data_IF_248437657793
#
_entry.id   IF_248437657793
#
_cell.length_a   1.000
_cell.length_b   1.000
_cell.length_c   1.000
_cell.angle_alpha   90.00
_cell.angle_beta   90.00
_cell.angle_gamma   90.00
#
_symmetry.space_group_name_H-M   'P 1'
#
loop_
_entity.id
_entity.type
_entity.pdbx_description
1 polymer ?
#
# COMPACT_ATOMS: atom_id res chain seq x y z
N UNK A 1 -3.48 -4.29 30.44
CA UNK A 1 -3.28 -5.34 29.79
C UNK A 1 -3.37 -5.53 28.13
N UNK A 2 -2.40 -5.35 27.40
CA UNK A 2 -2.91 -4.80 25.97
C UNK A 2 -3.27 -5.86 25.34
N UNK A 3 -4.65 -6.00 24.94
CA UNK A 3 -4.83 -7.08 23.85
C UNK A 3 -4.90 -6.64 22.84
N UNK A 4 -4.33 -7.08 21.68
CA UNK A 4 -4.99 -7.00 20.40
C UNK A 4 -5.95 -7.58 19.73
N UNK A 5 -7.09 -6.46 19.61
CA UNK A 5 -8.36 -6.55 19.21
C UNK A 5 -8.57 -7.08 18.03
N UNK A 6 -8.11 -7.70 17.54
CA UNK A 6 -7.95 -8.42 15.93
C UNK A 6 -8.63 -9.74 16.04
N UNK A 7 -8.84 -10.18 17.23
CA UNK A 7 -9.85 -11.95 17.07
C UNK A 7 -11.61 -11.22 16.69
N UNK A 8 -11.87 -10.92 15.80
CA UNK A 8 -12.80 -10.94 14.92
C UNK A 8 -14.61 -10.56 15.87
N UNK A 9 -15.62 -10.82 15.18
CA UNK A 9 -16.67 -10.16 16.26
C UNK A 9 -16.71 -10.83 17.74
N UNK A 10 -16.13 -12.13 18.21
CA UNK A 10 -16.36 -12.28 19.19
C UNK A 10 -15.78 -11.33 20.55
N UNK A 11 -14.67 -10.86 19.96
CA UNK A 11 -13.51 -9.51 20.79
C UNK A 11 -14.59 -8.22 21.48
N UNK A 12 -15.77 -7.67 20.02
CA UNK A 12 -16.54 -6.82 20.61
C UNK A 12 -16.76 -6.45 21.84
N UNK A 13 -17.23 -7.54 22.13
CA UNK A 13 -18.02 -7.38 23.61
C UNK A 13 -17.28 -7.26 25.02
N UNK A 14 -16.00 -7.36 24.52
CA UNK A 14 -15.10 -7.18 25.80
C UNK A 14 -14.45 -5.85 26.10
N UNK A 15 -14.41 -5.35 27.25
CA UNK A 15 -13.86 -4.21 27.41
C UNK A 15 -12.48 -4.00 27.01
N UNK A 16 -12.27 -2.62 26.18
CA UNK A 16 -11.29 -2.65 25.96
C UNK A 16 -10.07 -1.48 26.57
N UNK A 17 -9.30 -1.73 26.87
CA UNK A 17 -8.16 -0.73 27.67
C UNK A 17 -7.44 0.02 27.15
N UNK A 18 -7.43 1.16 26.81
CA UNK A 18 -6.86 2.22 25.95
C UNK A 18 -7.37 3.85 26.10
N UNK A 19 -6.74 4.79 25.35
CA UNK A 19 -7.35 6.01 25.40
C UNK A 19 -7.57 6.22 23.83
N UNK A 20 -8.61 6.42 23.18
CA UNK A 20 -8.69 6.22 21.75
C UNK A 20 -8.61 8.35 21.75
N UNK A 21 -7.81 8.40 20.42
CA UNK A 21 -7.69 9.78 19.66
C UNK A 21 -7.50 9.42 18.48
N UNK A 22 -7.78 10.96 18.17
CA UNK A 22 -7.93 10.98 17.00
C UNK A 22 -6.45 12.42 16.29
N UNK A 23 -6.29 12.35 15.38
CA UNK A 23 -5.70 13.65 14.55
C UNK A 23 -6.12 13.56 13.43
N UNK A 24 -6.26 14.98 12.97
CA UNK A 24 -6.97 15.59 12.02
C UNK A 24 -6.58 16.71 11.49
N UNK A 25 -7.11 17.45 10.54
CA UNK A 25 -6.96 19.25 10.29
C UNK A 25 -7.92 19.27 11.24
N UNK A 26 -9.33 19.21 11.95
CA UNK A 26 -10.04 19.90 12.99
C UNK A 26 -9.62 19.49 14.74
N UNK A 27 -8.42 18.47 14.57
CA UNK A 27 -7.25 18.62 16.13
C UNK A 27 -5.83 17.98 15.09
N UNK A 28 -5.16 18.67 15.17
CA UNK A 28 -3.74 18.69 14.51
C UNK A 28 -2.89 17.72 15.48
N UNK A 29 -3.24 18.05 16.49
CA UNK A 29 -2.57 17.07 17.94
C UNK A 29 -3.05 16.24 18.39
N UNK A 30 -4.14 15.16 17.79
CA UNK A 30 -5.16 14.57 18.98
C UNK A 30 -5.50 14.67 20.04
N UNK A 31 -5.30 15.97 20.52
CA UNK A 31 -6.23 16.97 22.03
C UNK A 31 -7.03 16.61 22.20
N UNK A 32 -7.27 15.75 23.87
CA UNK A 32 -8.26 15.32 24.39
C UNK A 32 -9.24 16.36 24.54
N UNK A 33 -10.19 16.42 24.21
CA UNK A 33 -11.52 17.40 24.07
C UNK A 33 -11.28 18.85 23.12
N UNK A 34 -10.02 18.91 22.25
CA UNK A 34 -9.95 20.05 21.48
C UNK A 34 -10.33 19.73 19.81
N UNK A 35 -11.18 18.46 19.34
CA UNK A 35 -11.31 18.45 17.91
C UNK A 35 -12.51 19.24 17.93
N UNK A 36 -13.02 19.97 16.54
CA UNK A 36 -13.70 20.96 16.25
C UNK A 36 -13.68 22.22 16.46
N UNK A 37 -12.54 22.71 17.34
CA UNK A 37 -12.41 23.93 17.80
C UNK A 37 -12.44 25.38 17.09
N UNK A 38 -11.94 24.79 15.65
CA UNK A 38 -12.24 26.28 14.73
C UNK A 38 -13.98 26.29 14.17
N UNK A 39 -14.14 27.91 14.08
CA UNK A 39 -15.85 27.72 13.77
C UNK A 39 -15.80 28.33 12.39
N UNK A 40 -16.89 27.67 11.49
CA UNK A 40 -17.15 27.97 10.38
C UNK A 40 -18.11 29.61 10.30
N UNK A 41 -18.87 29.64 9.27
CA UNK A 41 -19.99 30.48 8.87
C UNK A 41 -21.51 29.94 9.26
N UNK A 42 -21.33 28.84 9.94
CA UNK A 42 -22.11 28.47 10.84
C UNK A 42 -22.24 27.92 12.42
N UNK A 43 -21.04 28.60 12.83
CA UNK A 43 -20.48 28.90 13.92
C UNK A 43 -19.80 28.24 15.06
N UNK A 44 -19.13 28.16 15.84
CA UNK A 44 -18.45 26.74 16.26
C UNK A 44 -18.94 25.88 16.65
N UNK A 45 -17.69 25.03 16.29
CA UNK A 45 -17.73 23.64 16.33
C UNK A 45 -18.49 22.79 15.28
N UNK A 46 -18.53 23.75 13.81
CA UNK A 46 -19.17 23.50 12.81
C UNK A 46 -18.18 23.44 11.48
N UNK A 47 -17.21 22.63 11.47
CA UNK A 47 -16.35 22.18 10.12
C UNK A 47 -15.49 23.62 9.39
N UNK A 48 -14.92 23.88 10.74
CA UNK A 48 -14.07 24.96 10.56
C UNK A 48 -12.75 25.12 10.44
N UNK A 49 -12.05 23.88 10.59
CA UNK A 49 -10.84 23.50 9.51
C UNK A 49 -10.89 21.62 9.11
N UNK A 50 -11.95 21.99 8.22
CA UNK A 50 -12.04 20.19 7.26
C UNK A 50 -10.72 19.02 6.90
N UNK A 51 -9.99 19.87 6.62
CA UNK A 51 -8.56 19.37 5.84
C UNK A 51 -7.66 20.37 5.64
N UNK A 52 -6.87 20.20 5.45
CA UNK A 52 -5.19 20.68 4.46
C UNK A 52 -5.54 21.57 3.39
N UNK A 53 -5.30 22.79 3.86
CA UNK A 53 -5.54 23.27 2.11
C UNK A 53 -4.16 23.58 1.63
N UNK A 54 -3.84 23.69 0.18
CA UNK A 54 -2.84 24.39 -0.56
C UNK A 54 -1.29 23.71 -0.15
N UNK A 55 -1.43 22.26 -0.14
CA UNK A 55 0.01 21.96 -0.05
C UNK A 55 0.73 22.07 -1.34
N UNK A 56 1.85 22.98 -1.09
CA UNK A 56 2.45 23.42 -2.47
C UNK A 56 3.39 22.53 -3.51
N UNK A 57 4.08 22.31 -3.93
CA UNK A 57 4.84 21.88 -4.51
C UNK A 57 6.35 21.99 -3.99
N UNK A 58 6.89 20.28 -3.81
CA UNK A 58 7.88 19.86 -3.01
C UNK A 58 7.71 20.41 -1.69
N UNK A 59 6.51 20.70 -0.79
CA UNK A 59 6.62 20.73 0.80
C UNK A 59 6.13 18.89 1.10
N UNK A 60 6.63 19.15 1.96
CA UNK A 60 6.79 17.77 3.04
C UNK A 60 5.79 18.13 4.03
N UNK A 61 4.69 18.31 4.52
CA UNK A 61 3.68 18.44 5.66
C UNK A 61 3.50 16.80 6.51
N UNK A 62 3.85 17.51 8.23
CA UNK A 62 3.12 16.43 8.89
C UNK A 62 1.52 15.98 8.97
N UNK A 63 0.70 15.03 8.77
CA UNK A 63 -0.27 14.19 9.00
C UNK A 63 -0.52 14.50 10.24
N UNK A 64 0.71 13.59 11.10
CA UNK A 64 0.02 13.12 12.15
C UNK A 64 1.98 12.85 13.04
N UNK A 65 1.70 13.30 14.58
CA UNK A 65 2.57 13.30 15.35
C UNK A 65 1.84 12.95 16.67
N UNK A 66 2.42 11.67 17.56
CA UNK A 66 1.86 11.15 18.67
C UNK A 66 3.33 10.87 19.19
N UNK A 67 2.71 11.09 20.71
CA UNK A 67 3.55 10.13 21.63
C UNK A 67 3.16 8.93 22.63
N UNK A 68 3.65 8.10 22.53
CA UNK A 68 3.07 6.61 23.03
C UNK A 68 3.35 6.64 24.46
N UNK A 69 2.89 4.84 24.66
CA UNK A 69 2.99 4.24 23.78
C UNK A 69 1.58 4.36 23.15
N UNK A 70 1.49 3.77 21.86
CA UNK A 70 0.10 3.69 21.13
C UNK A 70 0.02 2.75 20.31
N UNK A 71 -0.72 2.62 19.55
CA UNK A 71 -1.17 1.89 18.14
C UNK A 71 -2.26 2.34 17.25
N UNK A 72 -1.93 2.87 16.38
CA UNK A 72 -2.74 3.40 14.87
C UNK A 72 -3.45 2.58 14.06
N UNK A 73 -4.82 2.57 14.56
CA UNK A 73 -6.21 1.34 14.04
C UNK A 73 -6.51 1.88 12.82
N UNK A 74 -6.61 2.74 12.63
CA UNK A 74 -6.98 3.21 11.19
C UNK A 74 -6.61 4.56 11.09
N UNK A 75 -6.55 4.94 9.23
CA UNK A 75 -5.87 6.12 8.74
C UNK A 75 -6.56 5.94 7.45
N UNK A 76 -7.39 7.19 7.36
CA UNK A 76 -8.46 7.37 6.05
C UNK A 76 -7.72 8.74 5.62
N UNK A 77 -7.46 8.65 4.11
CA UNK A 77 -7.27 9.99 3.44
C UNK A 77 -8.23 9.93 2.27
N UNK A 78 -8.58 11.02 1.81
CA UNK A 78 -8.89 11.49 -0.15
C UNK A 78 -8.26 12.79 -0.09
N UNK A 79 -7.64 12.88 -1.27
CA UNK A 79 -7.32 14.02 -2.02
C UNK A 79 -8.22 14.81 -3.44
N UNK A 80 -8.04 15.63 -3.30
CA UNK A 80 -8.35 16.26 -4.80
C UNK A 80 -7.18 16.01 -5.78
N UNK A 81 -8.11 15.08 -6.60
CA UNK A 81 -7.25 15.16 -8.32
C UNK A 81 -7.49 16.01 -9.05
N UNK A 82 -7.99 17.35 -9.13
CA UNK A 82 -8.09 17.92 -9.84
C UNK A 82 -6.99 18.15 -10.80
N UNK A 83 -6.65 16.79 -11.40
CA UNK A 83 -5.46 16.61 -12.50
C UNK A 83 -6.06 17.34 -14.00
N UNK A 84 -4.98 18.49 -14.46
CA UNK A 84 -5.00 19.14 -15.53
C UNK A 84 -4.65 17.63 -16.35
N UNK A 85 -5.00 17.47 -17.45
CA UNK A 85 -4.21 16.51 -18.44
C UNK A 85 -2.49 16.98 -18.68
N UNK A 86 -2.03 17.19 -18.37
CA UNK A 86 -0.29 17.34 -17.72
C UNK A 86 0.19 16.88 -16.66
N UNK A 87 -1.28 16.24 -15.69
CA UNK A 87 -0.38 16.37 -14.28
C UNK A 87 -1.55 15.15 -14.05
N UNK A 88 -1.81 14.00 -14.75
CA UNK A 88 -2.37 13.18 -14.22
C UNK A 88 -2.06 11.77 -12.92
N UNK A 89 -1.12 11.84 -12.89
CA UNK A 89 -0.52 10.92 -11.55
C UNK A 89 -0.48 11.26 -9.75
N UNK A 90 -1.01 12.13 -9.80
CA UNK A 90 -0.94 12.82 -8.49
C UNK A 90 -0.55 12.07 -7.40
N UNK A 91 -1.79 10.54 -7.48
CA UNK A 91 -1.74 9.48 -6.74
C UNK A 91 -0.19 8.89 -6.40
N UNK A 92 0.69 9.14 -7.86
CA UNK A 92 2.11 8.31 -7.96
C UNK A 92 3.39 9.77 -7.53
N UNK A 93 2.57 11.11 -7.14
CA UNK A 93 3.40 11.70 -7.19
C UNK A 93 3.36 12.37 -5.68
N UNK A 94 2.43 11.79 -4.89
CA UNK A 94 2.64 12.15 -3.09
C UNK A 94 3.05 10.69 -2.56
N UNK A 95 3.72 11.13 -1.94
CA UNK A 95 4.71 10.17 -0.80
C UNK A 95 4.54 10.07 0.48
N UNK A 96 3.91 9.20 1.02
CA UNK A 96 3.62 9.14 2.43
C UNK A 96 4.94 8.22 2.53
N UNK A 97 5.41 8.68 4.12
CA UNK A 97 6.20 8.40 4.94
C UNK A 97 5.80 8.21 6.33
N UNK A 98 6.07 7.07 6.90
CA UNK A 98 5.74 6.51 8.49
C UNK A 98 7.25 6.53 9.32
N UNK A 99 7.29 6.81 10.11
CA UNK A 99 8.33 6.73 11.29
C UNK A 99 8.13 6.72 12.40
N UNK A 100 8.88 5.44 13.12
CA UNK A 100 8.25 4.69 14.79
C UNK A 100 9.79 5.10 15.51
N UNK A 101 8.96 5.37 16.85
CA UNK A 101 10.16 5.36 18.07
C UNK A 101 11.90 6.38 17.43
N UNK A 102 11.44 7.26 17.21
CA UNK A 102 12.72 8.13 16.93
C UNK A 102 13.83 7.91 15.49
N UNK A 103 13.35 6.81 14.97
CA UNK A 103 14.13 6.48 13.43
C UNK A 103 14.18 7.14 12.69
N UNK A 104 15.40 7.53 12.37
CA UNK A 104 15.67 8.85 11.48
C UNK A 104 14.89 8.35 9.92
N UNK A 105 14.37 7.32 9.54
CA UNK A 105 14.66 7.29 8.03
C UNK A 105 13.62 6.03 8.32
N UNK A 106 12.38 6.23 7.25
CA UNK A 106 11.22 5.66 7.19
C UNK A 106 10.90 4.50 7.17
N UNK A 107 10.32 3.80 8.12
CA UNK A 107 9.59 2.57 8.00
C UNK A 107 8.55 2.20 6.91
N UNK A 108 7.58 3.20 6.51
CA UNK A 108 7.21 2.64 5.28
C UNK A 108 7.20 4.25 4.45
N UNK A 109 7.67 3.97 2.84
CA UNK A 109 7.84 5.26 2.33
C UNK A 109 7.07 4.02 0.93
N UNK A 110 5.96 5.06 0.58
CA UNK A 110 5.32 4.41 -1.07
C UNK A 110 4.96 6.10 -1.63
N UNK A 111 4.38 5.64 -2.78
CA UNK A 111 3.56 6.69 -3.42
C UNK A 111 2.39 6.30 -2.77
N UNK A 112 1.38 7.59 -3.01
CA UNK A 112 -0.18 7.45 -1.61
C UNK A 112 -0.84 6.37 -2.84
N UNK A 113 -0.93 6.44 -3.99
CA UNK A 113 -1.89 5.12 -4.46
C UNK A 113 -1.44 3.81 -4.10
N UNK A 114 -0.28 3.90 -4.56
CA UNK A 114 0.38 2.52 -4.66
C UNK A 114 0.66 1.84 -3.20
N UNK A 115 0.79 2.60 -2.61
CA UNK A 115 0.32 1.94 -0.78
C UNK A 115 -0.99 2.12 -0.30
N UNK A 116 -2.37 2.01 -1.12
CA UNK A 116 -3.72 1.77 -0.94
C UNK A 116 -4.14 0.83 -2.10
N UNK A 117 -3.36 0.12 -3.06
CA UNK A 117 -3.88 -0.69 -4.09
C UNK A 117 -4.38 -0.06 -4.88
N UNK A 118 -3.69 0.76 -5.36
CA UNK A 118 -4.05 1.86 -6.50
C UNK A 118 -2.51 2.62 -7.23
N UNK A 119 -2.05 1.26 -8.02
CA UNK A 119 -0.42 1.84 -8.19
C UNK A 119 -0.73 2.37 -9.61
N UNK A 120 -1.60 2.88 -10.43
CA UNK A 120 -1.44 3.32 -12.17
C UNK A 120 -1.61 4.90 -11.74
N UNK A 121 -1.82 5.49 -10.72
CA UNK A 121 -1.90 6.88 -10.42
C UNK A 121 -3.43 6.98 -10.90
N UNK A 122 -3.81 5.60 -10.87
CA UNK A 122 -5.53 5.95 -11.05
C UNK A 122 -6.05 5.07 -9.96
N UNK A 123 -7.42 5.75 -9.01
CA UNK A 123 -8.28 4.72 -8.55
C UNK A 123 -8.80 3.84 -8.92
N UNK A 124 -9.36 2.57 -7.60
CA UNK A 124 -9.47 1.43 -7.91
C UNK A 124 -10.84 0.87 -7.06
N UNK A 125 -11.27 0.40 -6.78
CA UNK A 125 -12.12 -0.76 -5.62
C UNK A 125 -11.45 -1.85 -5.40
N UNK A 126 -10.92 -1.50 -3.87
CA UNK A 126 -10.39 -2.35 -3.14
C UNK A 126 -10.96 -2.62 -1.61
N UNK A 127 -11.71 -4.02 -1.73
CA UNK A 127 -12.55 -4.27 -0.31
C UNK A 127 -11.59 -5.68 0.16
N UNK A 128 -11.13 -5.51 1.00
CA UNK A 128 -9.86 -6.37 1.48
C UNK A 128 -10.01 -5.84 3.29
N UNK A 129 -10.04 -7.10 3.90
CA UNK A 129 -9.98 -6.64 5.35
C UNK A 129 -8.72 -5.55 5.93
N UNK A 130 -7.26 -5.48 5.37
CA UNK A 130 -6.69 -4.36 5.75
C UNK A 130 -6.43 -2.98 5.12
N UNK A 131 -7.22 -3.33 4.02
CA UNK A 131 -7.16 -1.99 3.27
C UNK A 131 -8.72 -1.92 2.39
N UNK A 132 -9.08 -0.70 1.98
CA UNK A 132 -10.44 -0.59 1.52
C UNK A 132 -10.44 0.47 0.64
N UNK A 133 -10.55 0.64 -0.69
CA UNK A 133 -10.86 2.00 -1.40
C UNK A 133 -11.86 2.07 -2.02
N UNK A 134 -12.97 2.94 -1.68
CA UNK A 134 -14.10 3.58 -1.96
C UNK A 134 -14.42 4.45 -2.78
N UNK A 135 -15.30 4.51 -3.83
CA UNK A 135 -15.30 5.50 -4.61
C UNK A 135 -15.41 6.91 -4.06
N UNK A 136 -14.79 7.41 -5.62
CA UNK A 136 -13.63 8.89 -5.26
C UNK A 136 -12.76 8.67 -4.78
N UNK A 137 -12.00 7.98 -4.14
CA UNK A 137 -10.86 7.75 -3.49
C UNK A 137 -10.88 8.26 -2.02
N UNK A 138 -11.78 7.64 -1.35
CA UNK A 138 -11.85 7.17 -0.24
C UNK A 138 -11.03 5.80 0.86
N UNK A 139 -9.74 6.12 0.55
CA UNK A 139 -8.34 5.38 0.94
C UNK A 139 -8.38 4.83 2.55
N UNK A 140 -8.13 3.50 2.78
CA UNK A 140 -8.83 3.49 4.28
C UNK A 140 -7.29 2.45 4.48
N UNK A 141 -7.13 2.32 5.60
CA UNK A 141 -5.75 1.76 6.23
C UNK A 141 -6.21 1.05 7.49
N UNK A 142 -6.74 -0.46 7.70
CA UNK A 142 -6.96 -0.79 8.82
C UNK A 142 -5.52 -1.59 9.82
N UNK A 143 -3.97 -1.82 8.89
CA UNK A 143 -2.96 -2.16 9.49
C UNK A 143 -2.72 -2.01 10.77
N UNK A 144 -2.64 -2.42 12.22
CA UNK A 144 -2.18 -2.15 13.10
C UNK A 144 -0.90 -1.35 13.06
N UNK A 145 -0.79 -0.39 13.60
CA UNK A 145 0.61 -0.05 13.53
C UNK A 145 1.21 0.80 15.20
N UNK A 146 1.36 -0.52 15.77
CA UNK A 146 2.27 0.10 17.35
C UNK A 146 2.91 1.19 17.22
N UNK A 147 3.79 2.21 18.47
CA UNK A 147 4.59 2.76 18.35
C UNK A 147 5.04 2.84 20.04
N UNK A 148 6.35 2.39 20.49
CA UNK A 148 6.58 2.45 21.98
C UNK A 148 6.74 3.82 22.92
N UNK A 149 7.62 4.87 21.76
CA UNK A 149 7.58 6.24 21.77
C UNK A 149 6.72 7.23 21.20
N UNK A 150 7.13 6.72 20.20
CA UNK A 150 6.21 7.93 18.98
C UNK A 150 6.33 7.59 17.69
N UNK A 151 5.11 8.02 16.98
CA UNK A 151 5.03 7.77 15.66
C UNK A 151 4.51 9.00 15.11
N UNK A 152 5.31 9.10 13.59
CA UNK A 152 4.92 10.36 13.02
C UNK A 152 4.96 9.98 11.59
N UNK A 153 3.53 10.79 10.98
CA UNK A 153 3.20 10.55 9.39
C UNK A 153 2.99 11.59 8.48
N UNK A 154 4.27 11.85 7.86
CA UNK A 154 4.31 12.83 6.51
C UNK A 154 3.66 12.36 5.21
N UNK A 155 3.71 13.58 4.93
CA UNK A 155 3.03 13.48 3.24
C UNK A 155 4.11 14.94 2.45
N UNK A 156 4.38 14.03 1.52
CA UNK A 156 5.49 15.04 0.67
C UNK A 156 4.74 15.08 -0.67
N UNK A 157 4.24 16.27 -1.41
CA UNK A 157 3.61 16.99 -2.38
C UNK A 157 5.06 17.04 -3.54
N UNK A 158 5.49 15.85 -4.14
CA UNK A 158 6.27 16.08 -5.08
C UNK A 158 5.32 16.36 -6.76
N UNK A 159 4.23 16.67 -6.50
CA UNK A 159 3.09 17.23 -8.28
C UNK A 159 3.55 18.44 -8.40
N UNK A 160 3.46 18.59 -9.50
CA UNK A 160 3.89 19.84 -10.16
C UNK A 160 3.11 20.85 -9.54
N UNK A 161 1.63 20.47 -9.22
CA UNK A 161 0.85 21.85 -8.49
C UNK A 161 0.34 21.46 -7.56
N UNK A 162 0.32 22.75 -6.72
CA UNK A 162 -0.41 22.35 -5.43
C UNK A 162 -1.30 21.93 -5.26
N UNK A 163 -1.43 20.99 -3.86
CA UNK A 163 -2.92 20.09 -3.75
C UNK A 163 -3.88 21.47 -2.95
N UNK A 164 -5.10 21.48 -3.17
CA UNK A 164 -5.49 22.80 -2.99
C UNK A 164 -6.54 21.78 -1.32
N UNK A 165 -6.76 20.77 -1.53
CA UNK A 165 -7.79 19.95 -0.71
C UNK A 165 -7.37 18.75 0.19
N UNK A 166 -6.75 18.39 1.07
CA UNK A 166 -6.34 17.21 1.63
C UNK A 166 -7.12 16.73 2.79
N UNK A 167 -7.85 15.66 2.47
CA UNK A 167 -8.79 15.36 3.59
C UNK A 167 -7.91 13.85 4.63
N UNK A 168 -7.54 13.94 5.71
CA UNK A 168 -7.72 12.98 6.25
C UNK A 168 -7.81 12.90 7.99
N UNK A 169 -7.69 11.36 8.60
CA UNK A 169 -7.99 11.28 9.73
C UNK A 169 -7.58 10.01 10.41
N UNK A 170 -6.36 9.87 11.09
CA UNK A 170 -5.48 8.90 11.83
C UNK A 170 -6.25 8.87 13.13
N UNK A 171 -6.72 7.40 13.18
CA UNK A 171 -7.48 7.48 14.87
C UNK A 171 -6.35 5.90 15.44
N UNK A 172 -6.07 6.47 16.56
CA UNK A 172 -5.25 5.62 17.25
C UNK A 172 -6.01 5.41 18.98
N UNK A 173 -5.23 4.46 19.70
CA UNK A 173 -5.38 4.05 21.15
C UNK A 173 -4.02 4.59 21.85
N UNK A 174 -4.17 5.17 22.61
CA UNK A 174 -2.62 5.45 23.86
C UNK A 174 -3.13 4.71 24.67
N UNK A 175 -1.85 3.95 25.25
CA UNK A 175 -1.76 2.55 26.26
C UNK A 175 -1.15 2.88 27.46
N UNK A 176 -0.89 1.80 28.46
CA UNK A 176 -0.21 2.76 29.63
C UNK A 176 1.32 1.63 29.49
N UNK A 177 0.97 0.60 28.58
CA UNK A 177 2.34 -0.03 28.04
C UNK A 177 1.75 -0.94 26.98
N UNK A 178 2.54 -1.24 25.96
CA UNK A 178 3.46 -2.34 25.19
C UNK A 178 3.27 -3.96 25.14
N UNK A 179 3.27 -4.91 25.09
CA UNK A 179 4.16 -6.38 24.68
C UNK A 179 5.63 -5.61 24.82
N UNK A 180 6.60 -6.56 25.03
CA UNK A 180 8.29 -6.26 25.00
C UNK A 180 8.05 -7.13 23.09
N UNK A 181 7.66 -7.88 22.80
CA UNK A 181 7.63 -8.44 21.63
C UNK A 181 6.30 -7.75 20.45
N UNK A 182 6.36 -6.65 20.52
CA UNK A 182 5.93 -5.88 19.65
C UNK A 182 6.46 -5.58 18.42
N UNK A 183 5.90 -6.00 16.59
CA UNK A 183 6.81 -5.71 15.73
C UNK A 183 6.49 -4.23 15.29
N UNK A 184 7.15 -3.55 15.08
CA UNK A 184 6.75 -2.00 13.89
C UNK A 184 6.23 -2.39 12.09
N UNK A 185 5.35 -1.98 11.77
CA UNK A 185 4.72 -1.98 10.46
C UNK A 185 5.48 -0.90 9.73
N UNK A 186 6.09 -1.90 8.46
CA UNK A 186 6.57 -1.48 7.34
C UNK A 186 5.98 -1.88 6.01
N UNK A 187 6.08 -0.57 5.10
CA UNK A 187 6.02 -0.69 3.65
C UNK A 187 6.91 -0.17 2.92
N UNK A 188 7.52 -0.63 1.75
CA UNK A 188 8.35 -0.61 0.78
C UNK A 188 8.02 -0.74 -0.73
N UNK A 189 7.97 0.06 -1.27
CA UNK A 189 7.82 0.44 -2.80
C UNK A 189 8.65 0.52 -3.56
N UNK A 190 8.86 -0.18 -4.64
CA UNK A 190 10.10 -0.93 -5.40
C UNK A 190 9.17 -0.55 -6.76
N UNK A 191 10.40 -0.64 -8.25
CA UNK A 191 9.78 -0.65 -9.50
C UNK A 191 11.00 -0.84 -10.45
N UNK A 192 10.71 -1.90 -11.55
CA UNK A 192 11.74 -1.86 -12.81
C UNK A 192 10.81 -1.80 -13.31
N UNK A 193 10.92 -0.81 -14.70
CA UNK A 193 10.30 -0.25 -15.56
C UNK A 193 10.52 -1.14 -16.63
N UNK A 194 11.52 -2.04 -16.43
CA UNK A 194 11.64 -3.43 -17.77
C UNK A 194 12.24 -4.27 -16.78
N UNK A 195 11.73 -5.20 -16.48
CA UNK A 195 12.49 -6.23 -15.99
C UNK A 195 13.29 -6.90 -16.39
N UNK A 196 14.54 -7.71 -15.70
CA UNK A 196 15.60 -8.59 -16.57
C UNK A 196 15.51 -9.68 -16.61
N UNK A 197 15.66 -10.08 -17.66
CA UNK A 197 15.50 -11.97 -18.47
C UNK A 197 16.24 -12.70 -17.77
N UNK A 198 15.71 -13.93 -17.52
CA UNK A 198 16.55 -14.55 -16.20
C UNK A 198 17.18 -14.04 -14.44
N UNK A 199 16.36 -13.20 -14.28
CA UNK A 199 16.35 -12.26 -12.93
C UNK A 199 14.87 -12.15 -12.34
N UNK A 200 14.91 -12.81 -11.28
CA UNK A 200 13.78 -12.57 -10.18
C UNK A 200 13.57 -10.83 -10.01
N UNK A 201 12.18 -10.43 -10.26
CA UNK A 201 12.13 -9.09 -10.02
C UNK A 201 11.78 -8.79 -8.47
N UNK A 202 12.56 -7.81 -7.85
CA UNK A 202 12.63 -8.02 -6.47
C UNK A 202 11.71 -7.15 -5.86
N UNK A 203 10.86 -7.57 -4.94
CA UNK A 203 9.69 -7.49 -3.89
C UNK A 203 10.25 -6.46 -3.05
N UNK A 204 10.89 -7.50 -1.78
CA UNK A 204 11.90 -6.71 -1.00
C UNK A 204 13.38 -7.35 -1.25
N UNK A 205 13.65 -6.76 -0.40
CA UNK A 205 15.46 -7.41 0.07
C UNK A 205 15.81 -5.87 1.17
N UNK A 206 17.16 -6.62 1.52
CA UNK A 206 17.67 -6.38 3.05
C UNK A 206 17.38 -6.21 4.42
N UNK A 207 15.61 -6.75 4.50
CA UNK A 207 15.12 -7.23 5.57
C UNK A 207 16.27 -7.96 6.39
N UNK A 208 16.69 -7.13 8.24
CA UNK A 208 17.33 -8.02 9.14
C UNK A 208 16.67 -7.92 10.57
N UNK A 209 16.63 -9.37 10.99
CA UNK A 209 16.01 -9.02 12.41
C UNK A 209 14.98 -9.85 12.20
N UNK A 210 14.35 -9.96 13.32
CA UNK A 210 12.82 -10.90 13.38
C UNK A 210 11.65 -10.27 13.15
N UNK A 211 10.39 -10.79 12.35
CA UNK A 211 9.33 -10.30 11.99
C UNK A 211 8.46 -11.48 11.45
N UNK A 212 7.45 -10.90 10.48
CA UNK A 212 6.74 -11.56 9.71
C UNK A 212 6.15 -10.66 8.40
N UNK A 213 6.22 -10.98 7.31
CA UNK A 213 5.43 -11.26 5.85
C UNK A 213 4.01 -11.18 5.98
N UNK A 214 3.16 -9.39 5.85
CA UNK A 214 2.27 -9.61 5.60
C UNK A 214 1.02 -9.55 4.21
N UNK A 215 1.72 -8.63 3.63
CA UNK A 215 1.28 -8.76 2.43
C UNK A 215 2.51 -7.91 1.27
N UNK A 216 1.48 -7.95 -0.58
CA UNK A 216 2.13 -7.33 -1.28
C UNK A 216 0.80 -6.83 -2.16
N UNK A 217 1.21 -5.70 -2.47
CA UNK A 217 0.71 -5.21 -3.85
C UNK A 217 1.22 -5.28 -5.14
N UNK A 218 1.34 -5.73 -6.15
CA UNK A 218 1.63 -5.47 -7.34
C UNK A 218 1.13 -4.79 -8.42
N UNK A 219 1.42 -3.99 -9.01
CA UNK A 219 1.08 -3.26 -10.20
C UNK A 219 2.10 -3.42 -11.40
N UNK A 220 1.78 -4.57 -12.72
CA UNK A 220 1.91 -5.18 -13.50
C UNK A 220 1.48 -4.70 -14.73
N UNK A 221 2.18 -3.79 -15.59
CA UNK A 221 2.11 -3.62 -17.30
C UNK A 221 2.94 -4.54 -17.91
N UNK A 222 1.69 -5.54 -18.81
CA UNK A 222 3.04 -6.52 -19.55
C UNK A 222 3.09 -6.04 -20.82
N UNK A 223 4.08 -6.12 -21.21
CA UNK A 223 4.97 -5.27 -22.24
C UNK A 223 5.06 -6.60 -23.19
N UNK A 224 4.67 -7.61 -23.40
CA UNK A 224 5.26 -8.88 -24.04
C UNK A 224 3.79 -9.39 -24.68
N UNK A 225 3.74 -10.43 -25.44
CA UNK A 225 2.70 -10.88 -25.81
C UNK A 225 2.74 -12.34 -25.41
N UNK A 226 1.45 -12.63 -25.59
CA UNK A 226 1.20 -14.30 -24.92
C UNK A 226 0.45 -14.17 -23.18
N UNK A 227 0.46 -14.94 -22.53
CA UNK A 227 0.13 -15.11 -20.93
C UNK A 227 1.50 -15.36 -20.49
N UNK A 228 1.26 -14.31 -19.44
CA UNK A 228 2.32 -13.73 -18.33
C UNK A 228 1.97 -14.25 -16.85
N UNK A 229 1.28 -14.91 -16.50
CA UNK A 229 1.07 -15.13 -14.85
C UNK A 229 2.16 -16.48 -14.40
N UNK A 230 3.10 -17.30 -15.02
CA UNK A 230 3.53 -18.21 -14.70
C UNK A 230 4.94 -18.05 -13.70
N UNK A 231 5.29 -16.62 -13.51
CA UNK A 231 6.09 -16.45 -12.82
C UNK A 231 5.95 -16.90 -11.29
N UNK A 232 7.26 -17.83 -10.62
CA UNK A 232 6.53 -17.91 -9.27
C UNK A 232 6.89 -16.95 -7.77
N UNK A 233 6.25 -16.65 -6.84
CA UNK A 233 6.17 -15.67 -5.83
C UNK A 233 7.29 -16.57 -4.88
N UNK A 234 8.65 -15.91 -4.74
CA UNK A 234 9.51 -16.67 -3.89
C UNK A 234 9.77 -15.80 -2.52
N UNK A 235 10.00 -16.61 -1.33
CA UNK A 235 10.64 -15.78 -0.08
C UNK A 235 11.47 -16.88 0.57
N UNK A 236 13.15 -15.94 0.36
CA UNK A 236 13.97 -16.53 1.03
C UNK A 236 14.29 -16.06 2.54
N UNK A 237 14.20 -17.13 3.80
CA UNK A 237 13.57 -16.88 4.70
C UNK A 237 15.35 -16.79 5.58
N UNK A 238 15.57 -16.63 6.52
CA UNK A 238 16.31 -16.94 7.62
C UNK A 238 17.98 -17.29 6.95
N UNK A 239 18.48 -16.32 6.40
CA UNK A 239 19.87 -16.88 5.56
C UNK A 239 20.18 -18.08 3.93
N UNK A 240 18.86 -18.07 3.26
CA UNK A 240 18.31 -18.73 2.38
C UNK A 240 19.43 -17.68 1.46
N UNK A 241 20.32 -18.55 0.64
CA UNK A 241 20.49 -17.91 -0.64
C UNK A 241 20.38 -18.30 -2.18
N UNK A 242 20.91 -19.47 -2.36
CA UNK A 242 20.66 -20.45 -4.25
C UNK A 242 19.22 -20.14 -4.09
N UNK A 243 18.43 -20.86 -3.06
CA UNK A 243 17.22 -21.35 -3.13
C UNK A 243 16.40 -20.72 -2.00
N UNK A 244 14.69 -20.79 -2.50
CA UNK A 244 13.91 -19.93 -1.20
C UNK A 244 13.25 -21.25 -0.42
N UNK A 245 13.23 -21.12 1.05
CA UNK A 245 12.64 -21.96 1.49
C UNK A 245 10.85 -21.86 1.11
N UNK A 246 10.50 -20.90 0.67
CA UNK A 246 8.99 -20.88 0.05
C UNK A 246 8.95 -20.43 -1.21
N UNK A 247 8.54 -21.12 -2.50
CA UNK A 247 8.35 -21.76 -3.63
C UNK A 247 6.89 -21.68 -4.25
N UNK A 248 6.40 -20.40 -4.80
CA UNK A 248 4.90 -20.51 -5.08
C UNK A 248 4.94 -21.54 -6.60
N UNK A 249 3.29 -21.25 -7.07
CA UNK A 249 3.53 -21.99 -8.63
C UNK A 249 2.41 -21.33 -9.43
N UNK A 250 3.60 -19.98 -9.43
CA UNK A 250 2.78 -18.75 -10.57
C UNK A 250 2.44 -17.65 -9.57
N UNK A 251 2.11 -16.77 -11.08
CA UNK A 251 1.48 -15.36 -10.25
C UNK A 251 0.37 -15.27 -10.39
N UNK A 252 -0.42 -15.98 -11.26
CA UNK A 252 -1.96 -16.66 -10.63
C UNK A 252 -2.75 -17.18 -9.06
N UNK A 253 -1.49 -17.92 -9.11
CA UNK A 253 -1.56 -18.91 -8.15
C UNK A 253 -1.85 -17.88 -6.77
N UNK A 254 -0.80 -17.27 -6.48
CA UNK A 254 -0.22 -16.09 -5.77
C UNK A 254 -1.25 -15.57 -4.94
N UNK A 255 -1.89 -15.01 -6.21
CA UNK A 255 -2.72 -14.33 -5.99
C UNK A 255 -4.31 -14.36 -5.64
N UNK A 256 -4.00 -15.98 -6.12
CA UNK A 256 -5.78 -17.14 -5.03
C UNK A 256 -6.16 -16.78 -6.78
N UNK A 257 -5.84 -17.15 -7.73
CA UNK A 257 -6.52 -16.72 -9.04
C UNK A 257 -6.33 -18.40 -9.65
N UNK A 258 -6.44 -18.59 -10.93
CA UNK A 258 -6.32 -19.63 -12.03
C UNK A 258 -7.10 -19.56 -12.89
N UNK A 259 -6.49 -20.75 -14.29
CA UNK A 259 -6.92 -20.18 -15.52
C UNK A 259 -7.11 -18.88 -16.02
N UNK A 260 -5.68 -18.55 -15.72
CA UNK A 260 -6.13 -16.68 -16.50
C UNK A 260 -6.78 -15.76 -15.85
N UNK A 261 -7.10 -16.16 -14.82
CA UNK A 261 -8.73 -15.02 -14.14
C UNK A 261 -9.57 -15.11 -15.04
N UNK A 262 -9.92 -16.12 -15.81
CA UNK A 262 -10.91 -15.59 -16.53
C UNK A 262 -12.28 -16.74 -16.99
N UNK A 263 -13.05 -16.40 -17.05
CA UNK A 263 -14.51 -17.05 -17.66
C UNK A 263 -14.95 -16.91 -19.17
N UNK A 264 -15.43 -18.07 -19.38
CA UNK A 264 -16.18 -18.10 -20.72
C UNK A 264 -17.56 -17.45 -21.12
N UNK A 265 -17.53 -16.10 -21.47
CA UNK A 265 -18.78 -15.15 -21.86
C UNK A 265 -18.85 -15.29 -23.76
N UNK A 266 -19.90 -15.75 -23.93
CA UNK A 266 -20.13 -15.65 -25.68
C UNK A 266 -19.27 -16.64 -26.05
N UNK A 267 -18.62 -17.69 -25.71
CA UNK A 267 -17.70 -18.03 -26.26
C UNK A 267 -16.48 -17.39 -26.69
N UNK A 268 -15.86 -16.36 -25.60
CA UNK A 268 -14.87 -15.50 -25.63
C UNK A 268 -14.63 -15.46 -24.36
N UNK A 269 -13.06 -15.81 -23.99
CA UNK A 269 -12.51 -15.87 -22.48
C UNK A 269 -12.45 -14.18 -22.68
N UNK A 270 -12.67 -13.92 -21.31
CA UNK A 270 -12.41 -12.72 -20.55
C UNK A 270 -12.38 -12.90 -19.18
N UNK A 271 -11.28 -12.30 -19.08
CA UNK A 271 -10.59 -12.04 -17.74
C UNK A 271 -11.46 -11.16 -16.72
N UNK A 272 -11.38 -11.46 -15.38
CA UNK A 272 -12.08 -10.89 -14.54
C UNK A 272 -11.82 -10.48 -13.45
N UNK A 273 -12.23 -8.87 -12.67
CA UNK A 273 -11.89 -8.33 -11.50
C UNK A 273 -12.14 -9.11 -10.73
N UNK A 274 -11.56 -9.61 -9.31
CA UNK A 274 -12.51 -9.46 -8.22
C UNK A 274 -11.66 -8.87 -6.30
N UNK A 275 -12.52 -8.66 -5.97
CA UNK A 275 -12.29 -8.54 -4.70
C UNK A 275 -12.17 -9.49 -3.45
N UNK A 276 -11.30 -10.27 -2.70
CA UNK A 276 -11.65 -11.01 -1.77
C UNK A 276 -11.20 -10.06 -0.07
N UNK A 277 -11.30 -10.50 0.87
CA UNK A 277 -10.97 -10.58 2.25
C UNK A 277 -9.36 -10.30 2.31
N UNK A 278 -9.01 -11.33 1.93
CA UNK A 278 -7.14 -11.24 1.76
C UNK A 278 -6.96 -11.14 0.31
N UNK A 279 -7.58 -11.58 -0.57
CA UNK A 279 -6.46 -11.63 -1.98
C UNK A 279 -7.69 -10.64 -3.58
N UNK A 280 -6.88 -10.16 -4.40
CA UNK A 280 -7.40 -9.64 -4.95
C UNK A 280 -6.85 -8.98 -6.56
N UNK A 281 -7.99 -8.88 -7.43
CA UNK A 281 -7.49 -8.50 -8.68
C UNK A 281 -8.38 -7.42 -8.99
N UNK A 282 -7.90 -5.92 -8.56
CA UNK A 282 -8.77 -5.04 -8.55
C UNK A 282 -9.12 -3.99 -9.75
N UNK A 283 -8.04 -4.39 -10.55
CA UNK A 283 -7.45 -3.05 -11.56
C UNK A 283 -7.44 -4.10 -12.68
N UNK A 284 -7.65 -3.83 -13.68
CA UNK A 284 -7.40 -4.31 -14.87
C UNK A 284 -8.06 -2.94 -16.15
N UNK A 285 -6.76 -2.21 -17.21
CA UNK A 285 -6.91 -1.41 -17.31
C UNK A 285 -8.11 -1.84 -18.67
N UNK A 286 -8.43 -2.47 -19.36
CA UNK A 286 -8.89 -2.71 -20.20
C UNK A 286 -10.85 -2.97 -19.56
N UNK A 287 -10.82 -2.85 -18.03
CA UNK A 287 -12.38 -2.63 -17.38
C UNK A 287 -12.30 -1.24 -17.28
N UNK A 288 -10.99 -0.09 -17.08
CA UNK A 288 -11.70 1.30 -16.80
C UNK A 288 -11.94 2.19 -17.99
N UNK A 289 -13.14 2.35 -18.14
CA UNK A 289 -13.78 3.47 -19.40
C UNK A 289 -12.99 4.74 -19.08
N UNK A 290 -12.29 5.06 -18.05
CA UNK A 290 -11.48 6.58 -18.17
C UNK A 290 -10.90 7.00 -18.64
N UNK A 291 -9.84 5.48 -18.69
CA UNK A 291 -8.36 5.50 -19.69
C UNK A 291 -8.26 5.68 -20.88
N UNK A 292 -9.37 5.82 -21.95
CA UNK A 292 -9.98 6.12 -23.41
C UNK A 292 -10.06 7.58 -23.23
N UNK A 293 -8.84 8.31 -23.24
CA UNK A 293 -8.79 9.83 -24.21
C UNK A 293 -7.54 10.07 -24.46
N UNK A 294 -7.59 11.66 -24.99
CA UNK A 294 -6.21 11.95 -26.05
C UNK A 294 -4.52 11.73 -25.79
N UNK A 295 -4.52 11.37 -24.80
CA UNK A 295 -3.24 10.47 -24.22
C UNK A 295 -3.07 9.30 -23.66
N UNK A 296 -4.57 8.47 -23.45
CA UNK A 296 -4.49 6.72 -23.31
C UNK A 296 -5.97 6.59 -24.27
N UNK A 297 -4.91 5.49 -25.30
CA UNK A 297 -5.81 4.65 -26.33
C UNK A 297 -5.76 3.11 -25.80
N UNK A 298 -6.33 2.67 -26.77
CA UNK A 298 -6.72 1.43 -27.06
C UNK A 298 -5.22 0.43 -27.11
N UNK A 299 -4.05 0.91 -27.40
CA UNK A 299 -2.70 0.46 -27.66
C UNK A 299 -2.25 0.80 -26.84
N UNK A 300 -2.22 1.25 -25.45
CA UNK A 300 -1.63 1.22 -24.34
C UNK A 300 -1.39 0.01 -24.10
N UNK A 301 -0.36 -0.93 -23.64
CA UNK A 301 -0.07 -2.05 -22.54
C UNK A 301 -0.44 -2.56 -21.75
N UNK A 302 -1.87 -3.90 -21.51
CA UNK A 302 -2.28 -3.67 -20.40
C UNK A 302 -1.71 -3.58 -19.16
N UNK A 303 -2.13 -2.77 -18.16
CA UNK A 303 -2.20 -2.72 -16.17
C UNK A 303 -2.96 -3.60 -15.91
N UNK A 304 -2.31 -4.10 -14.93
CA UNK A 304 -3.24 -5.18 -14.14
C UNK A 304 -2.72 -4.71 -12.60
N UNK A 305 -3.34 -4.46 -11.17
CA UNK A 305 -3.02 -4.17 -9.97
C UNK A 305 -3.41 -5.59 -9.41
N UNK A 306 -2.70 -6.04 -8.30
CA UNK A 306 -3.47 -7.40 -7.66
C UNK A 306 -2.94 -7.18 -6.15
N UNK A 307 -3.35 -7.67 -5.27
CA UNK A 307 -3.20 -7.75 -3.72
C UNK A 307 -3.20 -9.15 -2.97
N UNK A 308 -2.42 -9.77 -2.22
CA UNK A 308 -2.58 -10.81 -1.33
C UNK A 308 -2.00 -10.37 -0.16
N UNK A 309 -2.60 -10.50 1.13
CA UNK A 309 -2.04 -10.30 2.50
C UNK A 309 -2.71 -11.68 3.51
N UNK A 310 -1.17 -11.99 3.83
CA UNK A 310 -0.84 -13.10 4.59
C UNK A 310 -0.97 -12.83 5.98
N UNK A 311 -2.68 -12.54 6.48
CA UNK A 311 -3.05 -12.31 7.83
C UNK A 311 -3.36 -13.54 8.35
N UNK A 312 -3.88 -14.43 7.54
CA UNK A 312 -3.77 -15.69 8.11
C UNK A 312 -2.56 -17.11 7.81
N UNK A 313 -2.02 -16.45 7.07
CA UNK A 313 -0.61 -17.19 6.66
C UNK A 313 0.30 -16.28 6.51
N UNK A 314 1.00 -15.96 7.81
CA UNK A 314 1.89 -14.75 7.73
C UNK A 314 3.40 -15.47 7.84
N UNK A 315 3.98 -14.97 7.15
CA UNK A 315 5.35 -15.73 6.29
C UNK A 315 6.13 -14.96 7.50
N UNK A 316 6.83 -16.28 8.50
CA UNK A 316 7.40 -15.19 9.68
C UNK A 316 9.08 -15.51 9.58
N UNK A 317 10.24 -14.61 10.02
CA UNK A 317 11.14 -15.10 10.02
C UNK A 317 12.03 -14.89 10.84
N UNK A 318 13.18 -15.13 11.36
CA UNK A 318 13.68 -14.87 12.97
C UNK A 318 15.04 -14.18 12.03
N UNK A 319 15.44 -14.21 11.60
CA UNK A 319 17.20 -13.04 11.15
C UNK A 319 16.65 -12.47 9.68
N UNK A 320 16.29 -12.60 8.72
CA UNK A 320 16.05 -11.97 7.66
C UNK A 320 15.09 -12.82 6.66
N UNK A 321 14.72 -11.76 5.70
CA UNK A 321 14.16 -12.30 4.84
C UNK A 321 13.96 -11.21 3.20
N UNK A 322 13.92 -11.63 1.81
CA UNK A 322 13.91 -11.62 0.90
C UNK A 322 12.64 -12.11 -0.01
N UNK A 323 12.43 -11.60 -0.71
CA UNK A 323 10.52 -11.59 -1.22
C UNK A 323 11.34 -11.46 -3.02
N UNK A 324 11.06 -11.93 -3.61
CA UNK A 324 11.03 -12.16 -5.13
C UNK A 324 9.95 -12.75 -5.91
N UNK A 325 9.68 -12.35 -6.98
CA UNK A 325 9.02 -12.83 -8.16
C UNK A 325 9.48 -13.13 -9.34
N UNK A 326 9.24 -14.09 -10.70
CA UNK A 326 10.09 -14.53 -11.72
C UNK A 326 9.07 -13.69 -12.88
N UNK A 327 9.89 -13.50 -13.76
CA UNK A 327 8.36 -12.69 -14.69
C UNK A 327 8.74 -14.14 -16.16
N UNK A 328 7.77 -14.54 -15.82
CA UNK A 328 7.60 -16.11 -17.04
C UNK A 328 6.48 -16.32 -17.86
N UNK A 329 6.49 -16.92 -18.67
CA UNK A 329 4.99 -16.78 -19.68
C UNK A 329 4.84 -17.68 -20.41
N UNK A 330 3.64 -18.05 -20.81
CA UNK A 330 3.72 -19.52 -21.79
C UNK A 330 3.01 -18.45 -22.91
N UNK A 331 3.72 -19.30 -24.11
CA UNK A 331 3.19 -19.02 -25.59
C UNK A 331 3.30 -20.39 -26.24
N UNK A 332 2.91 -20.14 -27.16
CA UNK A 332 2.78 -21.41 -28.28
C UNK A 332 4.57 -22.76 -27.96
N UNK A 333 5.24 -21.97 -27.96
CA UNK A 333 6.84 -23.14 -27.77
C UNK A 333 6.94 -23.60 -26.36
N UNK A 334 5.77 -23.17 -25.05
CA UNK A 334 5.93 -23.57 -23.69
C UNK A 334 6.40 -22.48 -22.97
N UNK A 335 6.98 -22.38 -21.63
CA UNK A 335 7.26 -21.28 -21.06
C UNK A 335 8.08 -20.64 -22.09
N UNK A 336 8.43 -19.50 -21.19
CA UNK A 336 9.15 -17.97 -21.84
C UNK A 336 9.80 -16.90 -20.98
N UNK A 337 11.11 -16.41 -20.62
CA UNK A 337 11.07 -15.44 -20.02
C UNK A 337 10.77 -13.66 -20.68
N UNK A 338 10.10 -13.11 -19.60
CA UNK A 338 9.28 -11.81 -19.87
C UNK A 338 10.16 -10.58 -19.71
N UNK A 339 10.21 -9.42 -20.09
CA UNK A 339 10.18 -8.33 -19.63
C UNK A 339 8.92 -7.54 -19.59
N UNK A 340 8.47 -7.31 -18.32
CA UNK A 340 7.45 -6.13 -17.49
C UNK A 340 7.76 -5.22 -16.82
N UNK A 341 6.98 -4.32 -17.55
CA UNK A 341 7.12 -2.97 -16.43
C UNK A 341 6.41 -3.67 -14.63
N UNK A 342 6.96 -3.47 -13.66
CA UNK A 342 6.27 -4.04 -12.39
C UNK A 342 6.61 -3.26 -11.05
N UNK A 343 5.93 -2.86 -10.68
CA UNK A 343 5.75 -2.24 -9.79
C UNK A 343 5.34 -3.18 -8.06
N UNK A 344 5.57 -2.45 -6.58
CA UNK A 344 4.96 -3.30 -6.00
C UNK A 344 5.32 -2.22 -4.63
N UNK A 345 4.53 -3.19 -3.62
CA UNK A 345 4.50 -2.39 -2.23
C UNK A 345 4.64 -3.64 -1.58
N UNK A 346 5.72 -3.94 -1.06
CA UNK A 346 5.94 -5.03 0.10
C UNK A 346 5.71 -4.42 1.45
N UNK A 347 4.40 -5.56 2.45
CA UNK A 347 4.00 -5.11 3.99
C UNK A 347 4.53 -6.18 4.86
N UNK A 348 5.03 -5.76 5.89
CA UNK A 348 5.53 -6.46 7.21
C UNK A 348 5.91 -6.17 8.30
N UNK A 349 6.05 -6.52 8.93
CA UNK A 349 6.45 -6.20 10.91
C UNK A 349 7.50 -7.17 11.03
N UNK A 350 8.37 -6.08 11.66
CA UNK A 350 9.61 -6.25 11.96
C UNK A 350 10.64 -5.64 13.08
N UNK A 351 11.26 -6.27 14.49
CA UNK A 351 11.62 -5.03 15.07
C UNK A 351 12.69 -4.33 14.70
N UNK A 352 12.76 -3.67 15.66
CA UNK A 352 13.88 -2.41 15.05
C UNK A 352 15.46 -2.46 15.64
N UNK A 353 16.64 -2.38 15.30
CA UNK A 353 16.09 -1.28 14.16
C UNK A 353 15.99 -1.73 12.43
N UNK A 354 15.87 -1.08 11.63
CA UNK A 354 15.07 -1.42 10.38
C UNK A 354 16.89 -0.37 9.75
N UNK A 355 16.97 -1.79 8.38
CA UNK A 355 18.09 -0.71 7.27
C UNK A 355 17.16 -0.31 6.50
N UNK A 356 18.07 1.36 6.15
CA UNK A 356 17.31 1.86 5.32
C UNK A 356 16.67 1.75 3.94
N UNK A 357 16.51 2.36 3.60
CA UNK A 357 15.39 1.63 2.13
C UNK A 357 16.19 2.56 1.19
N UNK A 358 16.03 1.52 0.10
CA UNK A 358 17.16 2.44 -1.40
C UNK A 358 16.14 3.51 -1.32
N UNK A 359 16.86 4.31 -2.18
CA UNK A 359 16.40 5.59 -2.52
C UNK A 359 14.92 5.27 -3.46
N UNK A 360 13.87 6.42 -3.03
CA UNK A 360 12.67 6.50 -4.08
C UNK A 360 13.15 6.48 -5.50
N UNK A 361 12.43 6.50 -6.75
CA UNK A 361 13.06 6.41 -8.12
C UNK A 361 12.65 8.20 -8.10
N UNK A 362 12.80 8.45 -9.56
CA UNK A 362 12.65 9.93 -9.25
C UNK A 362 10.70 9.90 -9.76
N UNK A 363 10.34 11.25 -9.44
CA UNK A 363 9.38 11.31 -9.86
C UNK A 363 8.40 10.89 -11.10
N UNK A 364 8.90 11.32 -12.46
CA UNK A 364 8.62 10.86 -13.45
C UNK A 364 8.68 9.51 -13.83
N UNK A 365 10.01 9.04 -13.15
CA UNK A 365 10.60 7.42 -13.11
C UNK A 365 9.17 6.58 -12.37
N UNK A 366 8.34 7.23 -12.01
CA UNK A 366 7.11 6.27 -10.87
C UNK A 366 5.80 6.71 -12.20
N UNK A 367 5.61 7.40 -13.03
CA UNK A 367 4.43 7.11 -13.76
C UNK A 367 4.38 6.26 -14.61
N UNK A 368 2.92 5.58 -14.53
CA UNK A 368 2.56 4.48 -15.46
C UNK A 368 3.04 4.89 -16.77
N UNK A 369 2.89 3.64 -17.72
CA UNK A 369 3.59 3.55 -19.02
C UNK A 369 2.18 4.40 -19.75
#
# INVERSE_FOLDING_TARGET
>A
MYQSFKGGLGGIALAKHGRSRAINAENPHGEKGKGGMAASHLGPSRKGSPCLNDIEPGATVTLAEMEGPGEINHIWITVDNKTTDADCFVLRDLVIRMYWDDEETPSVESPLGDFFCCGFGRECIVNSVPMAVVPSRGFNCYFPMPFKKKAKITLENQHANKIPAFFYQVDYCLYDELPDDITYFHAQWRRERLTEKQKDYTILDGVKGKGHYVGTYIALTTLERYWWGEGEMKFYIDGDDEYPTICGTGTEGYFGGSWSFAKQVDGKTVEQNYNTPYLGYPYYSAHDELIHNFYHNDDCPPMRGFYRWHIQDPICFDEDLRVTIQQIGVGYRGLFERQDDVASVAYWYQTHPHAPFAPLMSKEDRWPR
#
